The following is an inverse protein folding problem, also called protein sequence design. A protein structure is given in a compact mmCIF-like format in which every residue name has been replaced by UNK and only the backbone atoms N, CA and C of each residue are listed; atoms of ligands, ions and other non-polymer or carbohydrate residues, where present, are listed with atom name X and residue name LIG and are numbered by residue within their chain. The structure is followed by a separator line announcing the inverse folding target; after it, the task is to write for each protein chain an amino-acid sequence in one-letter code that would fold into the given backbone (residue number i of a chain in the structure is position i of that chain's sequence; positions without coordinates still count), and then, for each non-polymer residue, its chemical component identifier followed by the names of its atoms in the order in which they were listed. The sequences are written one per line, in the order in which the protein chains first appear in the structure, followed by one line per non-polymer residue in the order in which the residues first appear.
data_IF_259680752989
#
_entry.id   IF_259680752989
#
_cell.length_a   1.000
_cell.length_b   1.000
_cell.length_c   1.000
_cell.angle_alpha   90.00
_cell.angle_beta   90.00
_cell.angle_gamma   90.00
#
_symmetry.space_group_name_H-M   'P 1'
#
loop_
_entity.id
_entity.type
_entity.pdbx_description
1 polymer ?
#
# COMPACT_ATOMS: atom_id res chain seq x y z
N UNK A 1 45.18 -39.08 57.19
CA UNK A 1 45.08 -37.27 57.26
C UNK A 1 44.56 -37.51 55.69
N UNK A 2 43.34 -37.39 54.82
CA UNK A 2 42.67 -37.84 53.65
C UNK A 2 42.55 -36.66 53.23
N UNK A 3 42.98 -35.66 51.80
CA UNK A 3 42.14 -34.55 51.33
C UNK A 3 41.51 -35.29 50.15
N UNK A 4 40.17 -34.26 50.21
CA UNK A 4 39.40 -35.12 48.99
C UNK A 4 39.44 -33.74 48.34
N UNK A 5 39.75 -33.84 46.88
CA UNK A 5 40.39 -32.31 46.16
C UNK A 5 38.63 -32.53 45.26
N UNK A 6 37.68 -31.88 45.40
CA UNK A 6 36.26 -31.50 44.78
C UNK A 6 36.98 -30.54 43.44
N UNK A 7 36.40 -31.20 42.44
CA UNK A 7 36.87 -30.61 41.20
C UNK A 7 35.49 -30.36 40.44
N UNK A 8 35.31 -28.63 40.60
CA UNK A 8 34.12 -28.29 39.87
C UNK A 8 34.49 -27.78 38.47
N UNK A 9 34.08 -28.45 37.13
CA UNK A 9 34.17 -28.51 36.02
C UNK A 9 32.37 -27.29 35.84
N UNK A 10 32.74 -26.25 35.20
CA UNK A 10 32.02 -25.52 34.81
C UNK A 10 31.67 -25.57 33.28
N UNK A 11 30.46 -26.20 33.23
CA UNK A 11 30.06 -26.89 31.68
C UNK A 11 29.55 -24.92 31.07
N UNK A 12 30.25 -24.76 30.32
CA UNK A 12 29.48 -23.10 29.79
C UNK A 12 28.99 -23.75 28.13
N UNK A 13 27.54 -23.83 27.96
CA UNK A 13 26.84 -23.90 26.89
C UNK A 13 26.66 -22.54 26.48
N UNK A 14 27.37 -22.45 25.33
CA UNK A 14 27.13 -21.36 24.56
C UNK A 14 25.69 -21.37 23.81
N UNK A 15 24.50 -20.72 24.34
CA UNK A 15 23.46 -20.64 23.36
C UNK A 15 23.67 -19.88 22.33
N UNK A 16 24.05 -20.17 21.21
CA UNK A 16 23.82 -19.29 19.95
C UNK A 16 22.17 -19.10 19.23
N UNK A 17 21.67 -18.24 20.19
CA UNK A 17 20.41 -18.01 19.97
C UNK A 17 20.55 -16.92 17.88
N UNK A 18 20.48 -17.96 17.01
CA UNK A 18 19.90 -17.76 16.00
C UNK A 18 18.55 -17.32 16.19
N UNK A 19 18.47 -15.79 16.38
CA UNK A 19 16.97 -15.29 16.25
C UNK A 19 16.64 -15.47 13.93
N UNK A 20 15.34 -15.88 14.07
CA UNK A 20 15.25 -16.30 12.86
C UNK A 20 14.63 -14.80 12.43
N UNK A 21 15.38 -13.92 11.67
CA UNK A 21 14.95 -12.66 11.27
C UNK A 21 13.79 -12.59 10.71
N UNK A 22 12.82 -12.35 11.13
CA UNK A 22 11.21 -12.18 10.20
C UNK A 22 11.66 -10.98 9.23
N UNK A 23 11.70 -11.49 8.28
CA UNK A 23 11.80 -10.98 6.84
C UNK A 23 10.06 -10.27 7.04
N UNK A 24 9.64 -9.59 8.03
CA UNK A 24 8.30 -8.74 7.69
C UNK A 24 8.41 -8.58 5.88
N UNK A 25 7.64 -8.96 5.23
CA UNK A 25 7.44 -7.96 3.68
C UNK A 25 6.68 -6.93 3.19
N UNK A 26 7.05 -6.03 3.99
CA UNK A 26 6.67 -4.46 3.68
C UNK A 26 6.48 -4.63 2.38
N UNK A 27 5.31 -4.33 1.79
CA UNK A 27 4.80 -4.21 0.86
C UNK A 27 5.33 -2.83 -0.32
N UNK A 28 6.20 -3.04 -1.00
CA UNK A 28 7.25 -1.97 -2.10
C UNK A 28 6.65 -0.88 -1.45
N UNK A 29 4.93 -0.52 -2.05
CA UNK A 29 4.26 0.71 -1.55
C UNK A 29 3.38 0.52 -0.82
N UNK A 30 2.93 1.90 0.08
CA UNK A 30 2.40 2.04 1.07
C UNK A 30 1.06 2.11 0.44
N UNK A 31 -0.21 1.86 1.09
CA UNK A 31 -1.84 1.96 0.69
C UNK A 31 -2.54 2.54 1.99
N UNK A 32 -3.76 3.38 1.58
CA UNK A 32 -4.73 3.47 2.14
C UNK A 32 -5.74 3.45 2.14
N UNK A 33 -6.18 3.09 3.72
CA UNK A 33 -7.50 2.66 4.00
C UNK A 33 -8.84 3.78 4.70
N UNK A 34 -10.00 3.79 4.72
CA UNK A 34 -10.61 4.22 4.99
C UNK A 34 -10.75 4.28 7.23
N UNK A 35 -10.59 3.99 7.97
CA UNK A 35 -10.20 3.83 8.76
C UNK A 35 -11.97 4.44 9.81
N UNK A 36 -12.21 2.77 10.78
CA UNK A 36 -13.70 2.95 10.98
C UNK A 36 -14.86 2.80 10.12
N UNK A 37 -14.25 2.28 8.76
CA UNK A 37 -15.69 1.78 7.96
C UNK A 37 -15.46 0.04 7.98
N UNK A 38 -16.45 -0.38 7.28
CA UNK A 38 -17.07 -1.81 7.28
C UNK A 38 -15.69 -2.54 6.63
N UNK A 39 -15.65 -3.59 6.96
CA UNK A 39 -14.57 -4.20 6.72
C UNK A 39 -13.01 -3.82 7.11
N UNK A 40 -12.78 -2.63 7.09
CA UNK A 40 -11.57 -2.28 7.54
C UNK A 40 -10.64 -3.01 8.33
N UNK A 41 -10.94 -2.77 9.83
CA UNK A 41 -10.51 -3.50 10.60
C UNK A 41 -9.96 -5.36 9.79
N UNK A 42 -10.56 -5.99 9.23
CA UNK A 42 -10.33 -7.14 8.92
C UNK A 42 -9.54 -6.87 7.80
N UNK A 43 -8.92 -6.14 7.10
CA UNK A 43 -8.06 -5.67 6.34
C UNK A 43 -6.71 -5.32 6.72
N UNK A 44 -6.83 -4.87 7.18
CA UNK A 44 -5.74 -4.06 8.58
C UNK A 44 -4.64 -4.94 9.26
N UNK A 45 -6.03 -6.05 10.19
CA UNK A 45 -5.47 -7.25 10.36
C UNK A 45 -4.88 -8.42 9.70
N UNK A 46 -4.99 -8.13 8.15
CA UNK A 46 -4.90 -9.41 7.51
C UNK A 46 -5.89 -10.32 6.78
N UNK A 47 -6.84 -10.22 7.57
CA UNK A 47 -7.80 -11.06 7.30
C UNK A 47 -8.86 -10.07 6.51
N UNK A 48 -7.97 -10.76 5.03
CA UNK A 48 -8.57 -9.44 3.91
C UNK A 48 -9.96 -9.89 2.88
N UNK A 49 -9.88 -11.73 2.76
CA UNK A 49 -11.16 -12.10 2.60
C UNK A 49 -12.76 -12.10 3.36
N UNK A 50 -12.52 -11.96 4.44
CA UNK A 50 -13.35 -11.88 5.37
C UNK A 50 -13.97 -10.24 5.24
N UNK A 51 -13.07 -9.44 5.31
CA UNK A 51 -12.94 -7.64 4.68
C UNK A 51 -13.41 -7.78 3.37
N UNK A 52 -13.31 -8.21 2.41
CA UNK A 52 -13.71 -8.32 1.37
C UNK A 52 -15.50 -8.96 0.89
N UNK A 53 -15.69 -9.53 1.58
CA UNK A 53 -16.86 -10.46 1.98
C UNK A 53 -17.68 -9.22 2.61
N UNK A 54 -17.58 -8.79 4.23
CA UNK A 54 -18.47 -7.70 4.48
C UNK A 54 -18.54 -6.45 3.42
N UNK A 55 -17.39 -6.16 2.50
CA UNK A 55 -17.46 -4.80 1.96
C UNK A 55 -18.62 -5.26 0.97
N UNK A 56 -18.94 -6.40 0.38
CA UNK A 56 -19.32 -6.36 -0.77
C UNK A 56 -20.93 -7.15 -0.54
N UNK A 57 -20.81 -7.74 0.63
CA UNK A 57 -22.80 -8.04 0.99
C UNK A 57 -23.09 -6.43 1.83
N UNK A 58 -22.33 -5.01 1.84
CA UNK A 58 -22.95 -3.92 2.02
C UNK A 58 -23.73 -3.36 0.93
N UNK A 59 -25.33 -3.09 1.52
CA UNK A 59 -25.94 -1.70 0.43
C UNK A 59 -25.67 -0.10 0.88
N UNK A 60 -25.14 -0.34 1.92
CA UNK A 60 -25.20 1.36 2.12
C UNK A 60 -24.74 1.94 1.14
N UNK A 61 -25.60 3.10 0.68
CA UNK A 61 -25.13 4.04 -0.37
C UNK A 61 -24.48 5.42 0.70
N UNK A 62 -24.65 5.43 1.98
CA UNK A 62 -23.80 6.34 2.65
C UNK A 62 -22.36 6.17 3.33
N UNK A 63 -21.82 5.00 3.12
CA UNK A 63 -20.42 4.42 2.66
C UNK A 63 -20.13 4.21 1.96
N UNK A 64 -20.81 4.74 0.41
CA UNK A 64 -20.28 4.14 -1.19
C UNK A 64 -18.74 4.45 -1.15
N UNK A 65 -18.28 5.45 -0.75
CA UNK A 65 -16.53 6.38 -1.01
C UNK A 65 -15.84 4.92 -0.09
N UNK A 66 -16.11 5.22 0.96
CA UNK A 66 -15.34 4.34 2.11
C UNK A 66 -15.21 2.72 1.47
N UNK A 67 -16.42 2.58 1.26
CA UNK A 67 -16.31 0.62 1.02
C UNK A 67 -15.65 0.86 -0.64
N UNK A 68 -15.45 1.42 -1.50
CA UNK A 68 -14.35 1.83 -2.91
C UNK A 68 -13.63 1.74 -2.53
N UNK A 69 -12.81 2.63 -1.68
CA UNK A 69 -11.98 2.50 -1.19
C UNK A 69 -10.60 1.60 -0.43
N UNK A 70 -12.04 1.18 0.48
CA UNK A 70 -11.42 0.00 0.80
C UNK A 70 -11.42 -1.43 0.50
N UNK A 71 -12.21 -1.58 -0.69
CA UNK A 71 -12.33 -2.61 -1.99
C UNK A 71 -11.20 -2.84 -2.52
N UNK A 72 -10.75 -1.25 -2.76
CA UNK A 72 -9.57 -0.86 -3.64
C UNK A 72 -7.98 -1.39 -3.37
N UNK A 73 -7.98 -1.35 -1.86
CA UNK A 73 -7.00 -1.69 -1.00
C UNK A 73 -7.37 -3.70 -0.50
N UNK A 74 -8.17 -4.40 -0.50
CA UNK A 74 -8.58 -5.35 -0.01
C UNK A 74 -8.15 -6.21 -1.59
N UNK A 75 -8.91 -5.87 -2.66
CA UNK A 75 -8.14 -6.18 -4.00
C UNK A 75 -6.57 -6.44 -4.02
N UNK A 76 -6.14 -5.07 -3.92
CA UNK A 76 -4.31 -5.15 -3.97
C UNK A 76 -3.71 -6.34 -2.65
N UNK A 77 -4.46 -6.61 -1.79
CA UNK A 77 -4.30 -7.93 -0.81
C UNK A 77 -4.11 -9.15 -1.22
N UNK A 78 -5.47 -9.66 -2.23
CA UNK A 78 -5.94 -10.91 -1.98
C UNK A 78 -5.80 -11.50 -3.59
N UNK A 79 -5.79 -12.78 -3.87
CA UNK A 79 -5.51 -13.20 -5.02
C UNK A 79 -6.49 -12.50 -6.40
N UNK A 80 -7.76 -11.50 -5.67
CA UNK A 80 -8.37 -10.52 -7.22
C UNK A 80 -7.71 -9.52 -7.07
N UNK A 81 -6.24 -9.18 -7.60
CA UNK A 81 -5.68 -8.02 -7.54
C UNK A 81 -6.31 -7.74 -8.69
N UNK A 82 -6.79 -8.12 -9.76
CA UNK A 82 -6.94 -7.63 -11.50
C UNK A 82 -8.65 -6.81 -10.61
N UNK A 83 -9.39 -6.96 -10.05
CA UNK A 83 -10.33 -6.43 -9.25
C UNK A 83 -9.77 -4.82 -8.72
N UNK A 84 -8.21 -4.70 -8.52
CA UNK A 84 -8.42 -3.65 -7.25
C UNK A 84 -8.42 -2.39 -8.62
N UNK A 85 -7.90 -1.85 -9.43
CA UNK A 85 -7.96 -0.65 -10.44
C UNK A 85 -9.10 -0.22 -10.45
N UNK A 86 -10.20 -1.19 -10.77
CA UNK A 86 -11.76 -0.76 -10.92
C UNK A 86 -12.32 -0.24 -9.71
N UNK A 87 -12.33 -1.12 -8.76
CA UNK A 87 -12.85 -0.43 -7.22
C UNK A 87 -11.87 1.12 -6.87
N UNK A 88 -10.46 1.19 -7.09
CA UNK A 88 -9.84 2.21 -6.80
C UNK A 88 -10.65 3.74 -8.06
N UNK A 89 -11.10 3.50 -8.86
CA UNK A 89 -11.44 4.32 -9.55
C UNK A 89 -13.24 4.70 -9.60
N UNK A 90 -13.89 3.83 -8.90
CA UNK A 90 -15.04 4.10 -8.62
C UNK A 90 -14.92 4.84 -7.38
N UNK A 91 -14.11 4.99 -6.39
CA UNK A 91 -13.85 5.26 -5.80
C UNK A 91 -13.57 6.77 -5.83
N UNK A 92 -12.03 6.96 -7.23
CA UNK A 92 -12.08 8.17 -6.85
C UNK A 92 -13.40 9.05 -7.66
N UNK A 93 -13.95 8.15 -8.93
CA UNK A 93 -15.27 9.18 -9.10
C UNK A 93 -16.33 9.30 -8.16
N UNK A 94 -16.40 8.25 -7.33
CA UNK A 94 -17.58 8.94 -6.12
C UNK A 94 -17.11 10.47 -5.01
N UNK A 95 -15.42 10.26 -5.18
CA UNK A 95 -14.96 11.72 -4.61
C UNK A 95 -14.88 12.93 -5.50
N UNK A 96 -14.59 12.69 -6.58
CA UNK A 96 -14.62 14.00 -6.95
C UNK A 96 -15.86 14.54 -7.89
N UNK A 97 -16.82 13.71 -7.54
CA UNK A 97 -18.22 14.32 -7.64
C UNK A 97 -18.69 15.25 -6.43
N UNK A 98 -17.81 15.58 -5.52
CA UNK A 98 -17.97 16.50 -4.23
C UNK A 98 -17.92 17.26 -4.98
N UNK A 99 -18.67 18.81 -4.99
CA UNK A 99 -18.36 20.24 -5.57
C UNK A 99 -17.53 20.72 -4.32
N UNK A 100 -17.34 20.64 -3.50
CA UNK A 100 -16.28 21.30 -2.15
C UNK A 100 -15.06 20.48 -2.19
N UNK A 101 -13.87 20.99 -2.74
CA UNK A 101 -13.06 20.33 -2.80
C UNK A 101 -12.16 20.88 -1.14
N UNK A 102 -12.73 20.34 -0.52
CA UNK A 102 -12.21 20.69 1.06
C UNK A 102 -10.73 19.77 0.93
N UNK A 103 -9.55 20.64 1.66
CA UNK A 103 -8.47 19.77 2.24
C UNK A 103 -8.86 18.25 3.02
N UNK A 104 -9.64 17.92 3.24
CA UNK A 104 -9.87 16.51 3.31
C UNK A 104 -10.65 15.63 1.90
N UNK A 105 -11.40 16.48 1.14
CA UNK A 105 -11.54 15.70 0.68
C UNK A 105 -10.18 15.86 -0.47
N UNK A 106 -9.11 17.03 -0.97
CA UNK A 106 -7.80 16.96 -1.62
C UNK A 106 -7.37 15.34 -1.09
N UNK A 107 -6.69 15.79 0.45
CA UNK A 107 -6.15 14.19 0.82
C UNK A 107 -6.52 13.35 0.23
N UNK A 108 -8.10 12.99 0.62
CA UNK A 108 -8.51 11.87 -0.20
C UNK A 108 -8.51 10.97 -0.84
N UNK A 109 -8.60 12.02 -2.00
CA UNK A 109 -8.56 11.98 -3.51
C UNK A 109 -6.84 11.83 -3.92
N UNK A 110 -6.50 12.20 -3.50
CA UNK A 110 -4.65 12.03 -3.47
C UNK A 110 -4.39 10.53 -3.09
N UNK A 111 -5.13 10.01 -1.81
CA UNK A 111 -4.80 8.67 -1.72
C UNK A 111 -4.88 7.97 -2.05
N UNK A 112 -6.30 7.89 -3.35
CA UNK A 112 -6.82 7.15 -4.26
C UNK A 112 -5.94 7.19 -5.61
N UNK A 113 -5.72 8.20 -5.97
CA UNK A 113 -4.76 7.86 -6.88
C UNK A 113 -3.66 7.22 -6.44
N UNK A 114 -2.93 7.66 -5.42
CA UNK A 114 -1.80 6.84 -5.43
C UNK A 114 -2.17 4.88 -5.30
N UNK A 115 -3.56 4.95 -4.40
CA UNK A 115 -3.62 3.57 -4.20
C UNK A 115 -3.63 3.30 -5.98
N UNK A 116 -4.63 3.66 -7.01
CA UNK A 116 -4.68 3.14 -8.18
C UNK A 116 -3.39 3.25 -9.04
N UNK A 117 -2.23 3.68 -8.64
CA UNK A 117 -0.92 3.55 -9.31
C UNK A 117 -0.69 2.44 -8.58
N UNK A 118 -0.87 1.45 -7.56
CA UNK A 118 -0.48 0.40 -6.84
C UNK A 118 -0.81 -0.49 -7.91
N UNK A 119 -2.34 -0.35 -7.96
CA UNK A 119 -2.90 -1.33 -8.46
C UNK A 119 -2.51 -1.33 -10.45
N UNK A 120 -2.31 -0.68 -10.81
CA UNK A 120 -1.59 -0.41 -12.03
C UNK A 120 -0.39 -1.12 -12.55
N UNK A 121 0.41 -0.32 -11.49
CA UNK A 121 1.80 -0.86 -11.09
C UNK A 121 1.65 -2.56 -11.30
N UNK A 122 0.79 -3.28 -10.12
CA UNK A 122 0.70 -4.59 -10.09
C UNK A 122 0.29 -5.19 -11.44
N UNK A 123 -0.10 -4.52 -12.37
CA UNK A 123 -0.76 -5.20 -13.34
C UNK A 123 0.16 -4.61 -14.54
N UNK A 124 1.54 -4.76 -14.22
CA UNK A 124 2.30 -3.93 -15.25
C UNK A 124 2.14 -2.70 -16.38
N UNK A 125 1.13 -2.04 -15.90
CA UNK A 125 0.84 -0.78 -16.46
C UNK A 125 1.56 0.33 -15.75
N UNK A 126 3.16 0.40 -16.32
CA UNK A 126 4.06 1.54 -15.68
C UNK A 126 4.01 2.61 -15.61
N UNK A 127 3.29 2.85 -16.82
CA UNK A 127 3.17 4.45 -17.25
C UNK A 127 2.30 5.20 -16.71
N UNK A 128 1.29 4.22 -16.21
CA UNK A 128 -0.31 4.70 -16.10
C UNK A 128 -0.35 5.18 -14.67
N UNK A 129 0.50 4.24 -14.16
CA UNK A 129 1.18 3.80 -12.71
C UNK A 129 1.68 5.31 -11.86
N UNK A 130 2.74 5.60 -12.86
CA UNK A 130 3.69 6.67 -12.49
C UNK A 130 2.21 8.27 -12.52
N UNK A 131 2.00 8.29 -13.44
CA UNK A 131 1.05 9.46 -14.10
C UNK A 131 -0.02 9.40 -12.49
N UNK A 132 -0.35 8.34 -12.21
CA UNK A 132 -1.30 8.08 -10.93
C UNK A 132 -0.76 8.57 -9.88
N UNK A 133 0.92 8.74 -9.41
CA UNK A 133 1.70 8.72 -8.62
C UNK A 133 1.80 10.24 -8.28
N UNK A 134 2.21 10.60 -9.30
CA UNK A 134 2.51 11.79 -9.77
C UNK A 134 1.22 13.20 -9.46
N UNK A 135 0.16 12.55 -9.92
CA UNK A 135 -0.71 13.22 -9.69
C UNK A 135 -1.54 13.57 -8.70
N UNK A 136 -1.44 11.80 -7.74
CA UNK A 136 -1.81 12.32 -6.45
C UNK A 136 -1.03 13.09 -5.35
N UNK A 137 0.63 13.05 -5.65
CA UNK A 137 1.23 14.20 -5.20
C UNK A 137 1.25 15.77 -5.36
N UNK A 138 0.41 15.82 -6.66
CA UNK A 138 0.16 17.30 -7.31
C UNK A 138 -0.89 17.91 -6.57
N UNK A 139 -2.02 16.48 -6.18
CA UNK A 139 -3.28 17.03 -5.38
C UNK A 139 -2.73 17.05 -3.92
N UNK A 140 -1.91 16.45 -3.33
CA UNK A 140 -2.00 16.16 -1.79
C UNK A 140 -0.34 16.07 -1.27
N UNK A 141 1.00 16.55 -1.78
CA UNK A 141 2.13 16.04 -1.30
C UNK A 141 2.02 15.57 0.20
N UNK A 142 1.87 14.32 0.39
CA UNK A 142 1.79 13.45 1.55
C UNK A 142 2.71 12.72 2.08
N UNK A 143 3.46 12.24 3.00
CA UNK A 143 4.51 11.09 3.13
C UNK A 143 3.75 9.68 2.17
N UNK A 144 2.46 9.78 2.13
CA UNK A 144 2.46 8.00 1.20
C UNK A 144 2.62 8.13 -0.16
N UNK A 145 1.85 9.84 -0.62
CA UNK A 145 2.30 9.91 -2.00
C UNK A 145 3.28 10.47 -2.26
N UNK A 146 4.25 10.85 -1.65
CA UNK A 146 6.03 11.44 -2.19
C UNK A 146 6.44 9.73 -1.91
N UNK A 147 6.40 9.50 -0.97
CA UNK A 147 6.93 7.78 -0.85
C UNK A 147 6.62 7.41 -1.96
N UNK A 148 5.74 6.62 -2.25
CA UNK A 148 5.27 6.03 -3.82
C UNK A 148 5.90 6.45 -5.25
N UNK A 149 5.43 8.07 -4.92
CA UNK A 149 6.03 8.59 -6.36
C UNK A 149 7.44 8.31 -6.24
N UNK A 150 8.27 8.53 -5.37
CA UNK A 150 9.91 7.71 -5.04
C UNK A 150 9.95 6.55 -5.57
N UNK A 151 9.34 5.55 -5.12
CA UNK A 151 9.52 4.15 -5.13
C UNK A 151 9.40 3.55 -6.93
N UNK A 152 8.29 4.13 -7.39
CA UNK A 152 7.93 4.10 -8.56
C UNK A 152 9.06 4.06 -9.63
N UNK A 153 9.71 5.64 -9.21
CA UNK A 153 10.96 6.08 -9.82
C UNK A 153 12.41 5.09 -10.27
N UNK A 154 12.23 5.20 -8.29
CA UNK A 154 13.75 3.92 -8.45
C UNK A 154 13.16 2.40 -9.72
N UNK A 155 11.98 1.83 -9.47
CA UNK A 155 11.30 0.80 -10.46
C UNK A 155 11.42 0.72 -11.86
N UNK A 156 11.59 1.95 -11.93
CA UNK A 156 11.39 2.31 -13.92
C UNK A 156 12.55 2.15 -14.32
N UNK A 157 12.88 1.67 -15.19
CA UNK A 157 14.26 1.05 -15.98
C UNK A 157 14.81 2.81 -16.80
N UNK A 158 15.76 3.19 -15.54
CA UNK A 158 16.34 4.64 -16.21
C UNK A 158 16.19 4.90 -17.79
N UNK A 159 16.00 3.54 -18.75
CA UNK A 159 16.29 4.26 -19.87
C UNK A 159 15.60 4.17 -20.72
N UNK A 160 14.37 5.17 -20.41
CA UNK A 160 13.31 5.64 -21.30
C UNK A 160 12.96 6.95 -21.36
N UNK A 161 13.80 7.14 -20.54
CA UNK A 161 13.60 8.95 -20.86
C UNK A 161 14.18 9.37 -22.10
N UNK A 162 13.51 8.98 -23.38
CA UNK A 162 14.19 10.06 -24.87
C UNK A 162 13.86 11.33 -24.31
N UNK A 163 15.65 11.27 -24.25
CA UNK A 163 16.22 13.01 -24.27
C UNK A 163 15.30 13.38 -25.46
N UNK A 164 14.42 14.13 -25.09
CA UNK A 164 14.10 15.49 -26.64
C UNK A 164 15.16 16.27 -26.55
N UNK A 165 15.93 16.23 -27.20
CA UNK A 165 17.10 17.05 -27.83
C UNK A 165 15.84 18.51 -28.41
N UNK A 166 15.72 19.62 -28.28
CA UNK A 166 15.13 20.68 -29.20
C UNK A 166 16.32 21.16 -30.15
N UNK A 167 16.39 20.75 -31.26
CA UNK A 167 17.23 21.29 -32.23
C UNK A 167 16.76 22.29 -32.83
N UNK A 168 17.28 23.46 -32.05
CA UNK A 168 17.33 24.87 -32.84
C UNK A 168 17.60 25.39 -34.55
N UNK A 169 16.87 26.02 -35.07
CA UNK A 169 17.52 26.92 -35.83
C UNK A 169 17.35 28.56 -35.30
#
# INVERSE_FOLDING_TARGET
MNKTMLKNTLFATLLLSTTPATLANEGIFQVAVVKGSIGTADITKGEVELGIKKLTASESSKDFYDRKMNLCVAYLKSAQSNKSESACTEAIDSIESIKRQSSKVRYLTSLNYSNRGVARYKQNQLTAALKDFEFAVTIDNNPITAGNLQKIKQLLPVNKVEKIAALSD
#
